data_IF_891904283508
#
_entry.id   IF_891904283508
#
_cell.length_a   1.000
_cell.length_b   1.000
_cell.length_c   1.000
_cell.angle_alpha   90.00
_cell.angle_beta   90.00
_cell.angle_gamma   90.00
#
_symmetry.space_group_name_H-M   'P 1'
#
loop_
_entity.id
_entity.type
_entity.pdbx_description
1 polymer ?
#
# COMPACT_ATOMS: atom_id res chain seq x y z
N UNK A 1 -3.36 9.61 -17.48
CA UNK A 1 -2.10 9.65 -16.47
C UNK A 1 -1.65 11.19 -16.42
N UNK A 2 -2.33 12.01 -15.15
CA UNK A 2 -1.53 13.12 -15.14
C UNK A 2 -0.43 12.81 -13.97
N UNK A 3 0.89 13.69 -13.85
CA UNK A 3 1.93 13.42 -13.17
C UNK A 3 1.52 13.36 -11.60
N UNK A 4 0.60 13.84 -11.13
CA UNK A 4 0.32 13.72 -9.61
C UNK A 4 -0.45 12.07 -9.57
N UNK A 5 -0.86 11.54 -10.53
CA UNK A 5 -1.94 10.32 -10.53
C UNK A 5 -0.68 9.39 -10.72
N UNK A 6 0.71 9.64 -11.39
CA UNK A 6 1.80 8.45 -11.50
C UNK A 6 2.45 8.99 -10.47
N UNK A 7 2.93 10.02 -9.10
CA UNK A 7 3.37 10.05 -8.45
C UNK A 7 2.43 9.17 -7.54
N UNK A 8 1.36 9.33 -7.09
CA UNK A 8 0.61 8.31 -6.34
C UNK A 8 0.60 6.64 -6.53
N UNK A 9 0.89 6.92 -7.79
CA UNK A 9 0.70 5.11 -8.02
C UNK A 9 2.34 4.84 -7.25
N UNK A 10 3.43 5.25 -7.97
CA UNK A 10 4.63 5.12 -7.47
C UNK A 10 4.51 5.15 -5.59
N UNK A 11 3.60 5.99 -5.03
CA UNK A 11 3.65 5.61 -3.72
C UNK A 11 3.31 4.57 -3.26
N UNK A 12 1.81 4.37 -4.11
CA UNK A 12 1.19 3.15 -3.45
C UNK A 12 1.85 2.13 -3.95
N UNK A 13 2.80 1.95 -4.50
CA UNK A 13 3.59 0.79 -5.18
C UNK A 13 4.56 0.49 -3.89
N UNK A 14 5.49 1.86 -3.94
CA UNK A 14 6.06 1.53 -2.29
C UNK A 14 5.84 1.06 -1.15
N UNK A 15 4.45 1.51 -1.21
CA UNK A 15 3.89 1.01 0.17
C UNK A 15 3.13 -0.11 0.10
N UNK A 16 3.20 -1.00 -0.65
CA UNK A 16 2.65 -2.83 -0.95
C UNK A 16 4.34 -3.23 -0.89
N UNK A 17 5.63 -2.23 -1.45
CA UNK A 17 6.67 -3.25 -1.09
C UNK A 17 7.19 -3.60 0.32
N UNK A 18 7.01 -2.19 1.05
CA UNK A 18 7.66 -2.03 2.08
C UNK A 18 6.75 -3.10 3.03
N UNK A 19 5.32 -3.31 2.97
CA UNK A 19 4.40 -3.99 3.71
C UNK A 19 4.44 -5.88 3.32
N UNK A 20 4.87 -5.69 2.13
CA UNK A 20 4.99 -7.23 1.90
C UNK A 20 6.58 -8.30 2.69
N UNK A 21 7.67 -6.97 2.50
CA UNK A 21 9.49 -6.58 2.78
C UNK A 21 9.18 -6.94 4.26
N UNK A 22 8.49 -5.94 5.17
CA UNK A 22 9.23 -5.64 6.15
C UNK A 22 8.28 -5.99 7.87
N UNK A 23 7.21 -6.50 7.23
CA UNK A 23 6.20 -7.09 8.05
C UNK A 23 5.60 -5.78 8.78
N UNK A 24 5.78 -4.70 8.16
CA UNK A 24 5.39 -3.07 8.99
C UNK A 24 3.98 -3.27 8.93
N UNK A 25 3.36 -2.64 10.13
CA UNK A 25 1.81 -2.71 9.63
C UNK A 25 1.29 -1.18 9.01
N UNK A 26 0.01 -1.17 8.50
CA UNK A 26 -0.28 -0.77 7.52
C UNK A 26 -0.25 0.96 7.75
N UNK A 27 -0.26 1.05 8.90
CA UNK A 27 -0.69 2.53 9.36
C UNK A 27 1.01 3.38 9.38
N UNK A 28 1.96 2.88 9.76
CA UNK A 28 3.24 3.12 9.64
C UNK A 28 3.69 3.09 8.23
N UNK A 29 3.55 2.00 7.40
CA UNK A 29 3.54 2.14 5.69
C UNK A 29 3.06 3.40 5.44
N UNK A 30 1.90 3.52 5.80
CA UNK A 30 0.93 5.35 5.29
C UNK A 30 1.86 6.61 5.85
N UNK A 31 2.19 6.64 6.60
CA UNK A 31 3.01 7.46 7.54
C UNK A 31 4.63 7.74 6.76
N UNK A 32 4.83 6.23 6.41
CA UNK A 32 6.16 6.76 5.77
C UNK A 32 6.52 7.16 4.13
N UNK A 33 5.41 6.70 3.49
CA UNK A 33 4.88 7.27 2.13
C UNK A 33 4.41 8.76 1.97
N UNK A 34 4.11 9.37 3.13
CA UNK A 34 3.55 10.87 3.26
C UNK A 34 2.13 10.76 3.41
N UNK A 35 1.10 10.11 4.00
CA UNK A 35 -0.24 10.09 4.08
C UNK A 35 -0.54 10.42 5.48
N UNK A 36 -1.13 11.23 6.07
CA UNK A 36 -1.31 12.23 6.84
C UNK A 36 -2.50 11.19 8.11
N UNK A 37 -3.36 9.99 6.69
CA UNK A 37 -4.41 9.18 7.75
C UNK A 37 -3.94 7.82 7.15
N UNK A 38 -4.29 6.84 8.16
CA UNK A 38 -4.04 5.30 7.61
C UNK A 38 -5.57 5.21 6.90
N UNK A 39 -6.47 5.32 7.09
CA UNK A 39 -7.89 5.33 6.70
C UNK A 39 -7.95 5.84 5.11
N UNK A 40 -7.09 7.04 5.33
CA UNK A 40 -7.10 7.39 3.42
C UNK A 40 -6.22 6.84 2.87
N UNK A 41 -5.07 6.43 3.27
CA UNK A 41 -4.28 5.26 2.65
C UNK A 41 -4.60 4.17 2.59
N UNK A 42 -5.23 3.49 3.38
CA UNK A 42 -6.59 2.19 2.68
C UNK A 42 -7.28 2.31 2.16
N UNK A 43 -8.16 3.23 1.60
CA UNK A 43 -8.79 3.18 0.59
C UNK A 43 -8.65 3.62 -0.60
N UNK A 44 -7.59 4.42 -0.52
CA UNK A 44 -6.56 4.69 -2.06
C UNK A 44 -6.04 3.71 -2.69
N UNK A 45 -4.89 3.05 -1.50
CA UNK A 45 -4.57 1.46 -1.46
C UNK A 45 -5.82 0.53 -2.09
N UNK A 46 -6.75 0.04 -1.48
CA UNK A 46 -8.25 -0.77 -1.97
C UNK A 46 -8.38 -0.26 -3.40
N UNK A 47 -8.52 0.95 -3.44
CA UNK A 47 -8.94 1.45 -4.96
C UNK A 47 -7.89 1.00 -6.12
N UNK A 48 -6.29 0.97 -6.16
CA UNK A 48 -5.55 0.59 -6.74
C UNK A 48 -5.23 -0.79 -7.02
N UNK A 49 -5.43 -1.62 -5.84
CA UNK A 49 -5.18 -3.12 -5.65
C UNK A 49 -5.89 -3.98 -5.57
N UNK A 50 -7.17 -3.15 -5.13
CA UNK A 50 -8.28 -4.44 -5.21
C UNK A 50 -8.54 -5.32 -3.63
N UNK A 51 -7.31 -4.74 -2.89
CA UNK A 51 -7.93 -5.33 -1.92
C UNK A 51 -7.07 -4.00 -0.42
N UNK A 52 -8.02 -4.82 0.61
CA UNK A 52 -6.96 -3.82 2.00
C UNK A 52 -5.56 -4.31 2.10
N UNK A 53 -4.77 -3.29 2.51
CA UNK A 53 -3.29 -3.68 2.83
C UNK A 53 -3.05 -4.98 3.45
N UNK A 54 -3.60 -5.52 4.46
CA UNK A 54 -3.47 -6.22 5.38
C UNK A 54 -3.93 -7.23 4.86
N UNK A 55 -4.67 -7.83 3.36
CA UNK A 55 -5.41 -9.05 2.71
C UNK A 55 -4.54 -8.85 2.00
N UNK A 56 -3.93 -7.82 1.41
CA UNK A 56 -3.25 -8.14 0.09
C UNK A 56 -1.71 -8.57 0.29
N UNK A 57 -1.49 -8.19 1.56
CA UNK A 57 0.07 -9.04 1.68
C UNK A 57 -0.36 -10.35 2.26
N UNK A 58 -0.99 -11.00 2.82
CA UNK A 58 -1.62 -12.22 2.95
C UNK A 58 -1.72 -12.84 1.91
N UNK A 59 -2.24 -12.68 0.80
CA UNK A 59 -2.52 -13.41 0.04
C UNK A 59 -1.22 -13.22 -1.12
N UNK A 60 -0.14 -12.44 -1.21
CA UNK A 60 1.21 -12.40 -1.69
C UNK A 60 2.40 -13.08 -1.18
N UNK A 61 2.02 -13.15 0.38
CA UNK A 61 2.69 -14.27 1.10
C UNK A 61 2.56 -15.72 0.76
N UNK A 62 1.05 -15.89 0.65
CA UNK A 62 0.35 -17.04 0.27
C UNK A 62 0.79 -17.45 -0.64
N UNK A 63 0.94 -17.27 -2.24
CA UNK A 63 1.48 -17.20 -3.03
C UNK A 63 2.72 -17.50 -3.79
N UNK A 64 3.66 -17.42 -2.63
CA UNK A 64 4.90 -17.54 -2.83
C UNK A 64 5.27 -19.41 -2.14
N UNK A 65 4.25 -20.31 -2.35
CA UNK A 65 4.69 -21.59 -2.32
C UNK A 65 4.56 -22.26 -4.09
#
# INVERSE_FOLDING_TARGET
>A
MSPIQFQKQLRLQEARRLLFMKSTDAADAAFRIGYESPSQFSREYSRMFGFLPKEDIKRLRGKSD
#
